data_IF_229170237003
#
_entry.id   IF_229170237003
#
_cell.length_a   1.000
_cell.length_b   1.000
_cell.length_c   1.000
_cell.angle_alpha   90.00
_cell.angle_beta   90.00
_cell.angle_gamma   90.00
#
_symmetry.space_group_name_H-M   'P 1'
#
loop_
_entity.id
_entity.type
_entity.pdbx_description
1 polymer ?
#
# COMPACT_ATOMS: atom_id res chain seq x y z
N UNK A 1 -2.60 -15.14 -13.67
CA UNK A 1 -2.60 -14.48 -12.64
C UNK A 1 -1.43 -14.08 -11.45
N UNK A 2 -1.37 -12.54 -11.11
CA UNK A 2 -0.17 -12.03 -11.11
C UNK A 2 0.10 -12.90 -9.40
N UNK A 3 1.51 -13.01 -9.26
CA UNK A 3 2.30 -12.99 -7.62
C UNK A 3 2.18 -12.24 -6.89
N UNK A 4 1.99 -11.66 -6.14
CA UNK A 4 2.64 -10.62 -5.43
C UNK A 4 3.99 -10.60 -4.90
N UNK A 5 4.53 -9.21 -4.98
CA UNK A 5 5.90 -9.34 -5.02
C UNK A 5 6.52 -8.22 -4.10
N UNK A 6 5.81 -8.24 -3.09
CA UNK A 6 5.99 -7.45 -1.66
C UNK A 6 7.20 -7.95 -1.35
N UNK A 7 7.92 -6.72 -0.79
CA UNK A 7 9.56 -7.02 -0.04
C UNK A 7 8.92 -8.48 1.18
N UNK A 8 10.49 -8.70 1.90
CA UNK A 8 10.51 -9.40 2.58
C UNK A 8 10.25 -8.42 3.86
N UNK A 9 9.64 -8.50 4.66
CA UNK A 9 9.08 -7.55 6.06
C UNK A 9 9.72 -7.72 6.85
N UNK A 10 10.71 -6.84 7.94
CA UNK A 10 11.45 -6.36 8.49
C UNK A 10 10.55 -5.72 9.61
N UNK A 11 11.42 -6.24 11.21
CA UNK A 11 11.03 -5.36 11.91
C UNK A 11 12.17 -4.11 12.59
N UNK A 12 11.71 -3.26 13.54
CA UNK A 12 12.46 -2.24 14.03
C UNK A 12 14.03 -2.49 13.58
N UNK A 13 14.58 -3.86 14.34
CA UNK A 13 15.97 -4.03 14.05
C UNK A 13 16.55 -4.57 12.65
N UNK A 14 15.71 -4.96 12.10
CA UNK A 14 16.24 -5.26 10.82
C UNK A 14 15.77 -6.78 10.65
N UNK A 15 15.36 -7.87 11.81
CA UNK A 15 15.11 -8.85 11.25
C UNK A 15 13.81 -9.26 10.50
N UNK A 16 13.90 -10.20 9.92
CA UNK A 16 13.06 -10.59 9.21
C UNK A 16 11.58 -11.47 10.21
N UNK A 17 10.55 -10.68 9.41
CA UNK A 17 9.33 -11.84 10.04
C UNK A 17 9.20 -12.82 9.31
N UNK A 18 9.08 -13.96 9.80
CA UNK A 18 8.83 -14.82 9.34
C UNK A 18 7.21 -15.97 9.39
N UNK A 19 7.11 -15.53 10.16
CA UNK A 19 5.62 -16.12 10.19
C UNK A 19 4.94 -16.28 9.41
N UNK A 20 4.45 -17.65 8.96
CA UNK A 20 3.78 -17.85 7.46
C UNK A 20 2.36 -16.72 7.46
N UNK A 21 1.62 -16.74 8.53
CA UNK A 21 0.51 -16.40 8.62
C UNK A 21 0.57 -14.17 8.68
N UNK A 22 1.37 -14.02 9.46
CA UNK A 22 1.54 -13.04 9.19
C UNK A 22 2.32 -11.96 7.92
N UNK A 23 2.68 -13.40 6.94
CA UNK A 23 3.12 -12.59 5.60
C UNK A 23 2.11 -12.41 4.94
N UNK A 24 1.06 -13.47 5.11
CA UNK A 24 0.13 -13.98 4.38
C UNK A 24 -0.57 -12.34 4.38
N UNK A 25 -1.13 -11.97 6.00
CA UNK A 25 -2.54 -11.05 5.72
C UNK A 25 -1.60 -9.42 5.49
N UNK A 26 -0.21 -9.61 5.87
CA UNK A 26 0.43 -8.09 5.18
C UNK A 26 0.42 -8.26 3.73
N UNK A 27 0.67 -9.37 2.44
CA UNK A 27 0.27 -9.61 1.49
C UNK A 27 -0.68 -9.51 0.83
N UNK A 28 -2.01 -9.56 1.61
CA UNK A 28 -3.06 -9.96 0.99
C UNK A 28 -3.55 -8.48 1.47
N UNK A 29 -3.41 -7.80 2.44
CA UNK A 29 -3.92 -6.41 2.73
C UNK A 29 -3.35 -5.17 1.47
N UNK A 30 -1.98 -5.67 1.38
CA UNK A 30 -0.97 -4.87 0.30
C UNK A 30 -1.86 -5.13 -0.95
N UNK A 31 -2.44 -6.46 -1.14
CA UNK A 31 -2.72 -6.44 -2.94
C UNK A 31 -3.93 -5.30 -3.00
N UNK A 32 -4.95 -5.80 -1.60
CA UNK A 32 -6.13 -5.02 -1.52
C UNK A 32 -6.02 -3.05 -1.79
N UNK A 33 -5.14 -2.96 -1.24
CA UNK A 33 -4.91 -1.27 -1.20
C UNK A 33 -4.04 -1.32 -2.86
N UNK A 34 -3.34 -1.32 -3.20
CA UNK A 34 -3.15 -1.92 -5.03
C UNK A 34 -4.20 -1.82 -5.62
N UNK A 35 -5.82 -2.73 -5.17
CA UNK A 35 -6.25 -2.73 -6.41
C UNK A 35 -7.29 -1.52 -6.10
N UNK A 36 -7.67 -1.07 -4.77
CA UNK A 36 -8.24 0.42 -4.16
C UNK A 36 -7.46 1.64 -5.00
N UNK A 37 -6.47 1.49 -5.14
CA UNK A 37 -5.45 2.51 -5.21
C UNK A 37 -5.64 2.98 -6.78
N UNK A 38 -5.49 1.50 -7.44
CA UNK A 38 -5.13 1.51 -9.03
C UNK A 38 -6.69 1.53 -9.56
N UNK A 39 -8.12 1.53 -8.98
CA UNK A 39 -9.56 1.92 -9.31
C UNK A 39 -9.58 3.30 -9.20
N UNK A 40 -8.96 4.18 -7.89
CA UNK A 40 -9.01 5.21 -8.02
C UNK A 40 -8.23 6.35 -8.73
N UNK A 41 -7.15 5.45 -9.27
CA UNK A 41 -6.59 6.29 -10.16
C UNK A 41 -6.99 6.14 -11.51
N UNK A 42 -7.54 5.23 -11.79
CA UNK A 42 -8.51 4.96 -12.97
C UNK A 42 -9.46 5.55 -13.01
N UNK A 43 -10.32 5.80 -12.03
CA UNK A 43 -11.92 6.78 -11.76
C UNK A 43 -11.19 7.99 -12.39
N UNK A 44 -10.26 8.83 -11.55
CA UNK A 44 -9.70 9.92 -11.52
C UNK A 44 -9.20 10.33 -12.69
N UNK A 45 -8.43 9.80 -13.44
CA UNK A 45 -8.41 10.37 -15.21
C UNK A 45 -9.63 9.83 -16.23
N UNK A 46 -10.65 8.97 -15.41
CA UNK A 46 -11.83 9.40 -16.47
C UNK A 46 -12.84 10.75 -16.15
N UNK A 47 -12.45 11.09 -15.27
CA UNK A 47 -13.14 12.59 -15.10
C UNK A 47 -12.34 14.01 -15.05
N UNK A 48 -10.77 13.43 -15.92
CA UNK A 48 -9.99 14.48 -16.36
C UNK A 48 -9.30 15.26 -15.35
N UNK A 49 -8.81 14.11 -13.95
CA UNK A 49 -7.80 14.68 -13.17
C UNK A 49 -6.70 14.62 -13.89
N UNK A 50 -5.79 15.52 -13.67
CA UNK A 50 -4.12 14.97 -14.01
C UNK A 50 -3.67 13.52 -13.65
N UNK A 51 -2.78 13.00 -14.16
CA UNK A 51 -2.07 11.76 -13.64
C UNK A 51 -1.15 12.33 -12.49
N UNK A 52 -0.57 13.57 -12.39
CA UNK A 52 0.08 14.00 -11.95
C UNK A 52 -0.23 14.21 -9.97
N UNK A 53 -2.02 14.87 -10.21
CA UNK A 53 -2.59 15.38 -9.06
C UNK A 53 -3.03 14.09 -8.77
N UNK A 54 -3.17 12.96 -9.11
CA UNK A 54 -3.93 11.58 -8.50
C UNK A 54 -2.52 11.16 -7.96
N UNK A 55 -1.10 10.88 -8.36
CA UNK A 55 -0.66 10.30 -7.62
C UNK A 55 -0.19 11.23 -6.50
N UNK A 56 0.14 12.50 -6.47
CA UNK A 56 0.37 13.45 -5.52
C UNK A 56 -0.79 12.98 -4.02
N UNK A 57 -2.16 13.07 -4.86
CA UNK A 57 -2.96 12.50 -3.44
C UNK A 57 -2.94 11.63 -2.77
N UNK A 58 -2.35 10.43 -3.13
CA UNK A 58 -2.56 9.23 -2.88
C UNK A 58 -1.12 9.00 -2.45
N UNK A 59 -0.19 9.98 -2.59
CA UNK A 59 1.22 9.93 -1.76
C UNK A 59 0.95 10.54 -0.75
N UNK A 60 0.02 12.01 -0.45
CA UNK A 60 -0.61 12.68 0.61
C UNK A 60 -1.20 11.77 1.49
N UNK A 61 -2.29 10.91 1.34
CA UNK A 61 -3.20 10.11 1.65
C UNK A 61 -2.29 8.90 2.78
N UNK A 62 -0.70 8.13 2.23
CA UNK A 62 -0.10 7.32 2.76
C UNK A 62 1.12 8.56 4.30
N UNK A 63 1.52 9.32 3.70
CA UNK A 63 1.96 9.83 4.68
C UNK A 63 1.12 10.59 5.51
N UNK A 64 -0.33 10.90 5.75
CA UNK A 64 -0.90 11.06 6.93
C UNK A 64 -1.35 9.76 7.57
N UNK A 65 -1.04 9.07 7.15
CA UNK A 65 -1.52 7.75 7.89
C UNK A 65 -1.08 7.74 9.11
N UNK A 66 -1.64 7.61 10.43
CA UNK A 66 -0.89 7.26 11.74
C UNK A 66 -0.73 6.18 12.52
N UNK A 67 0.52 6.22 13.06
CA UNK A 67 0.91 5.04 13.99
C UNK A 67 0.21 4.87 15.28
N UNK A 68 -0.85 4.47 15.97
CA UNK A 68 -1.38 4.83 16.72
C UNK A 68 -0.75 4.03 18.04
N UNK A 69 0.25 3.56 17.46
CA UNK A 69 1.28 2.93 18.85
C UNK A 69 2.02 3.75 18.63
N UNK A 70 2.71 4.42 18.19
CA UNK A 70 3.89 5.01 18.34
C UNK A 70 3.66 6.65 19.85
N UNK A 71 4.59 6.82 20.41
CA UNK A 71 4.56 7.99 21.37
C UNK A 71 5.03 9.47 20.74
#
# INVERSE_FOLDING_TARGET
MSKSTWPKWLRDDDSIVACTEKIKVMNENFDEIKQIAQDALEDGLLMEVSETQMRSALHKLIDDLINPYKR
#
